data_IF_964349249765
#
_entry.id   IF_964349249765
#
_cell.length_a   1.000
_cell.length_b   1.000
_cell.length_c   1.000
_cell.angle_alpha   90.00
_cell.angle_beta   90.00
_cell.angle_gamma   90.00
#
_symmetry.space_group_name_H-M   'P 1'
#
loop_
_entity.id
_entity.type
_entity.pdbx_description
1 polymer ?
#
# COMPACT_ATOMS: atom_id res chain seq x y z
N UNK A 1 22.77 13.36 -34.09
CA UNK A 1 22.61 12.02 -32.62
C UNK A 1 22.77 10.91 -33.90
N UNK A 2 23.73 10.05 -33.25
CA UNK A 2 24.11 8.73 -33.95
C UNK A 2 23.04 7.24 -33.69
N UNK A 3 23.22 6.91 -34.58
CA UNK A 3 21.92 5.55 -34.62
C UNK A 3 22.04 4.74 -33.43
N UNK A 4 23.16 4.75 -32.43
CA UNK A 4 22.97 4.42 -31.56
C UNK A 4 22.37 5.32 -29.95
N UNK A 5 22.27 6.55 -30.13
CA UNK A 5 21.29 7.27 -29.51
C UNK A 5 19.86 7.20 -29.72
N UNK A 6 19.51 6.92 -30.86
CA UNK A 6 18.48 6.89 -31.54
C UNK A 6 17.92 5.23 -30.78
N UNK A 7 17.99 4.78 -30.81
CA UNK A 7 17.93 2.92 -30.27
C UNK A 7 17.77 2.76 -28.95
N UNK A 8 18.96 3.41 -28.20
CA UNK A 8 18.61 3.92 -27.37
C UNK A 8 17.55 4.48 -26.44
N UNK A 9 16.76 5.70 -27.01
CA UNK A 9 15.59 6.66 -27.58
C UNK A 9 14.43 5.39 -27.13
N UNK A 10 14.69 4.88 -28.02
CA UNK A 10 13.49 3.56 -28.34
C UNK A 10 13.41 2.56 -27.30
N UNK A 11 14.29 2.33 -26.72
CA UNK A 11 14.60 1.54 -25.96
C UNK A 11 14.18 2.07 -24.44
N UNK A 12 13.60 3.06 -24.64
CA UNK A 12 13.29 3.91 -23.32
C UNK A 12 14.28 4.49 -22.28
N UNK A 13 15.66 4.00 -22.87
CA UNK A 13 17.22 5.17 -22.41
C UNK A 13 17.24 6.27 -22.56
N UNK A 14 16.16 7.15 -21.89
CA UNK A 14 16.51 8.97 -21.88
C UNK A 14 17.61 9.17 -21.44
N UNK A 15 18.55 8.68 -21.07
CA UNK A 15 20.10 9.30 -20.36
C UNK A 15 21.42 8.38 -21.21
N UNK A 16 22.32 8.95 -21.68
CA UNK A 16 23.51 8.51 -22.54
C UNK A 16 24.50 7.68 -21.66
N UNK A 17 24.30 7.83 -20.20
CA UNK A 17 25.34 7.32 -19.17
C UNK A 17 24.39 5.60 -18.67
N UNK A 18 23.03 5.50 -19.19
CA UNK A 18 22.50 4.46 -18.76
C UNK A 18 22.19 2.75 -19.88
N UNK A 19 23.30 3.16 -21.22
CA UNK A 19 23.73 2.32 -22.24
C UNK A 19 24.27 1.29 -21.54
N UNK A 20 25.55 1.32 -20.52
CA UNK A 20 26.64 0.30 -20.26
C UNK A 20 25.97 -0.34 -19.04
N UNK A 21 25.06 0.26 -18.38
CA UNK A 21 24.66 -0.14 -16.81
C UNK A 21 23.49 -0.90 -16.66
N UNK A 22 23.72 -1.74 -15.44
CA UNK A 22 22.55 -3.22 -15.55
C UNK A 22 20.86 -2.33 -14.93
N UNK A 23 19.81 -2.86 -15.85
CA UNK A 23 18.87 -2.44 -15.14
C UNK A 23 18.62 -2.84 -13.49
N UNK A 24 19.14 -3.16 -12.58
CA UNK A 24 19.08 -2.71 -11.05
C UNK A 24 19.73 -1.64 -11.14
N UNK A 25 20.70 -1.25 -11.69
CA UNK A 25 21.93 0.09 -10.84
C UNK A 25 20.97 1.18 -11.29
N UNK A 26 20.37 0.76 -13.06
CA UNK A 26 19.78 2.19 -13.46
C UNK A 26 18.34 2.11 -12.22
N UNK A 27 17.50 1.81 -11.82
CA UNK A 27 16.99 1.40 -10.26
C UNK A 27 17.32 2.05 -9.31
N UNK A 28 18.45 1.54 -8.84
CA UNK A 28 19.35 2.04 -8.10
C UNK A 28 19.59 3.83 -7.66
N UNK A 29 20.31 3.97 -8.60
CA UNK A 29 20.57 5.30 -8.78
C UNK A 29 19.33 5.91 -9.19
N UNK A 30 18.32 5.67 -9.86
CA UNK A 30 16.53 5.86 -9.79
C UNK A 30 16.23 6.74 -8.25
N UNK A 31 16.50 5.75 -7.63
CA UNK A 31 15.82 5.47 -6.19
C UNK A 31 17.34 6.84 -5.22
N UNK A 32 18.28 6.81 -5.51
CA UNK A 32 19.29 7.64 -5.10
C UNK A 32 19.06 9.32 -5.24
N UNK A 33 18.91 9.12 -6.93
CA UNK A 33 18.36 10.54 -7.25
C UNK A 33 16.76 11.30 -6.60
N UNK A 34 16.00 9.79 -6.74
CA UNK A 34 14.89 10.82 -5.91
C UNK A 34 15.05 10.92 -4.42
N UNK A 35 15.79 10.57 -3.44
CA UNK A 35 15.94 10.87 -1.83
C UNK A 35 16.49 12.07 -2.35
N UNK A 36 17.99 12.05 -2.73
CA UNK A 36 18.39 13.38 -3.03
C UNK A 36 17.51 14.76 -3.41
N UNK A 37 17.08 14.32 -4.81
CA UNK A 37 15.73 15.67 -5.46
C UNK A 37 14.93 16.10 -4.08
N UNK A 38 14.08 15.10 -3.37
CA UNK A 38 13.63 15.04 -2.04
C UNK A 38 13.81 16.08 -0.87
N UNK A 39 15.43 15.75 -0.99
CA UNK A 39 16.00 16.90 0.29
C UNK A 39 16.28 17.88 -0.07
N UNK A 40 16.60 18.18 -1.59
CA UNK A 40 17.00 19.41 -2.54
C UNK A 40 16.14 20.58 -2.88
N UNK A 41 15.37 20.05 -3.10
CA UNK A 41 14.54 20.54 -4.27
C UNK A 41 12.88 20.63 -4.12
N UNK A 42 12.67 19.51 -3.01
CA UNK A 42 11.28 20.11 -1.93
C UNK A 42 10.18 19.02 -2.61
N UNK A 43 9.85 19.19 -4.02
CA UNK A 43 9.51 18.90 -4.86
C UNK A 43 8.83 17.50 -4.91
N UNK A 44 7.85 16.69 -4.14
CA UNK A 44 7.60 15.19 -4.17
C UNK A 44 6.59 14.98 -5.56
N UNK A 45 6.32 15.82 -6.75
CA UNK A 45 5.73 15.31 -7.95
C UNK A 45 6.79 14.83 -8.75
N UNK A 46 6.48 13.58 -8.45
CA UNK A 46 7.13 12.71 -9.87
C UNK A 46 7.74 11.52 -9.58
N UNK A 47 7.89 11.05 -8.12
CA UNK A 47 8.15 10.15 -7.58
C UNK A 47 7.42 9.42 -6.82
N UNK A 48 6.98 8.24 -7.04
CA UNK A 48 6.37 6.89 -6.17
C UNK A 48 6.55 7.00 -4.07
N UNK A 49 7.54 6.81 -4.57
CA UNK A 49 8.04 6.65 -2.94
C UNK A 49 8.07 8.02 -2.12
N UNK A 50 8.75 9.01 -2.57
CA UNK A 50 8.44 10.29 -1.68
C UNK A 50 6.77 10.61 -1.42
N UNK A 51 6.13 11.10 -2.64
CA UNK A 51 4.60 10.53 -2.86
C UNK A 51 3.94 9.80 -1.48
N UNK A 52 4.37 8.67 -1.79
CA UNK A 52 3.66 7.40 -0.76
C UNK A 52 4.34 8.24 1.05
N UNK A 53 5.46 8.60 0.98
CA UNK A 53 5.91 9.27 2.76
C UNK A 53 4.66 10.25 2.90
N UNK A 54 5.06 11.29 1.97
CA UNK A 54 4.10 12.08 2.30
C UNK A 54 2.52 11.89 2.45
N UNK A 55 1.96 10.93 1.78
CA UNK A 55 0.59 10.80 2.25
C UNK A 55 0.61 9.48 3.25
N UNK A 56 1.51 8.73 3.94
CA UNK A 56 1.87 8.58 5.08
C UNK A 56 1.56 8.91 6.55
N UNK A 57 2.47 10.00 6.07
CA UNK A 57 2.16 11.46 6.87
C UNK A 57 1.70 12.02 7.42
N UNK A 58 0.81 12.01 6.36
CA UNK A 58 -0.64 13.21 6.61
C UNK A 58 -1.69 12.02 6.75
N UNK A 59 -1.77 11.09 6.22
CA UNK A 59 -2.94 9.87 6.96
C UNK A 59 -2.00 9.56 8.68
N UNK A 60 -1.21 9.02 8.61
CA UNK A 60 -0.62 9.28 10.70
C UNK A 60 -1.07 10.39 11.48
N UNK A 61 -1.08 11.68 10.71
CA UNK A 61 -1.31 12.75 11.30
C UNK A 61 -3.05 13.09 11.73
N UNK A 62 -3.51 12.50 10.30
CA UNK A 62 -5.59 12.50 10.73
C UNK A 62 -5.24 11.29 11.77
N UNK A 63 -5.17 9.96 11.25
CA UNK A 63 -5.46 9.29 12.60
C UNK A 63 -5.17 9.33 14.06
N UNK A 64 -3.98 9.83 14.13
CA UNK A 64 -4.00 10.65 15.51
C UNK A 64 -4.94 11.34 16.27
N UNK A 65 -5.23 12.25 15.35
CA UNK A 65 -6.62 13.13 15.52
C UNK A 65 -7.67 12.80 15.77
N UNK A 66 -8.32 11.05 15.25
CA UNK A 66 -9.34 10.90 15.50
C UNK A 66 -9.15 9.42 15.48
N UNK A 67 -8.27 8.82 16.79
CA UNK A 67 -7.54 7.88 17.14
C UNK A 67 -9.07 6.84 17.54
N UNK A 68 -9.73 6.90 18.08
CA UNK A 68 -10.91 5.96 18.76
C UNK A 68 -12.37 5.21 17.58
N UNK A 69 -12.69 6.47 17.12
CA UNK A 69 -13.44 5.91 15.99
C UNK A 69 -13.46 6.32 14.25
N UNK A 70 -12.20 6.89 13.84
CA UNK A 70 -12.09 7.64 12.49
C UNK A 70 -13.40 8.70 12.43
N UNK A 71 -12.72 9.29 11.31
CA UNK A 71 -13.98 9.88 10.72
C UNK A 71 -14.70 9.62 10.02
N UNK A 72 -15.10 8.24 9.75
CA UNK A 72 -15.99 7.92 8.70
C UNK A 72 -15.32 7.11 7.21
N UNK A 73 -16.24 6.78 6.86
CA UNK A 73 -15.76 6.03 5.35
C UNK A 73 -15.95 7.10 4.25
N UNK A 74 -17.28 8.02 4.60
CA UNK A 74 -17.88 9.15 3.38
C UNK A 74 -16.51 10.37 3.43
N UNK A 75 -15.99 10.91 4.34
CA UNK A 75 -15.12 11.74 4.60
C UNK A 75 -13.61 11.69 4.73
N UNK A 76 -12.92 10.47 4.90
CA UNK A 76 -11.87 9.93 4.47
C UNK A 76 -10.71 11.04 3.54
N UNK A 77 -11.34 10.96 2.49
CA UNK A 77 -10.65 11.56 1.10
C UNK A 77 -10.60 13.46 1.69
N UNK A 78 -11.87 13.77 2.15
CA UNK A 78 -11.64 15.46 2.30
C UNK A 78 -11.02 15.26 3.38
N UNK A 79 -10.33 15.09 4.70
CA UNK A 79 -10.41 15.11 5.80
C UNK A 79 -8.65 14.73 5.47
N UNK A 80 -8.51 14.17 4.58
CA UNK A 80 -6.83 13.83 4.23
C UNK A 80 -6.73 15.34 2.94
N UNK A 81 -7.53 15.64 2.14
CA UNK A 81 -7.64 16.51 1.49
C UNK A 81 -7.31 17.63 2.85
N UNK A 82 -8.03 18.04 3.46
CA UNK A 82 -7.25 19.03 4.44
C UNK A 82 -6.52 18.63 5.58
N UNK A 83 -5.98 17.60 6.12
CA UNK A 83 -4.54 17.37 6.32
C UNK A 83 -3.50 17.68 5.97
N UNK A 84 -3.46 17.68 4.43
CA UNK A 84 -2.62 17.25 3.78
C UNK A 84 -1.61 19.36 3.50
N UNK A 85 -3.05 20.24 3.61
CA UNK A 85 -2.66 21.36 4.04
C UNK A 85 -2.78 21.63 5.33
N UNK A 86 -3.05 21.31 6.41
CA UNK A 86 -2.26 21.53 7.61
C UNK A 86 -0.97 21.15 7.85
N UNK A 87 -0.51 19.88 7.11
CA UNK A 87 0.82 19.40 7.55
C UNK A 87 1.59 20.53 6.42
N UNK A 88 1.14 21.19 5.96
CA UNK A 88 1.93 22.29 4.80
C UNK A 88 2.81 21.37 3.70
N UNK A 89 1.84 20.49 3.41
CA UNK A 89 3.02 19.29 1.99
C UNK A 89 3.29 20.10 1.14
N UNK A 90 4.80 19.61 0.58
CA UNK A 90 4.65 19.86 -0.96
C UNK A 90 3.97 19.38 -1.99
N UNK A 91 2.94 18.43 -1.74
CA UNK A 91 2.24 17.67 -2.99
C UNK A 91 1.53 18.86 -3.46
N UNK A 92 1.44 19.19 -4.38
CA UNK A 92 0.36 19.86 -5.30
C UNK A 92 -0.62 19.46 -5.49
N UNK A 93 -1.96 19.86 -5.37
CA UNK A 93 -3.03 19.16 -5.04
C UNK A 93 -3.75 17.80 -5.97
N UNK A 94 -2.89 18.29 -7.06
CA UNK A 94 -2.86 17.12 -8.07
C UNK A 94 -2.79 15.66 -7.71
N UNK A 95 -1.49 15.26 -7.31
CA UNK A 95 -0.65 14.60 -6.74
C UNK A 95 -0.94 14.12 -5.35
N UNK A 96 -2.23 14.79 -4.49
CA UNK A 96 -3.00 14.46 -3.22
C UNK A 96 -3.76 13.02 -3.21
N UNK A 97 -3.84 11.80 -2.67
CA UNK A 97 -4.40 10.33 -2.78
C UNK A 97 -4.25 10.00 -1.33
N UNK A 98 -4.96 8.79 -1.64
CA UNK A 98 -5.32 8.54 -0.57
C UNK A 98 -4.09 7.43 0.20
N UNK A 99 -3.15 7.32 0.99
CA UNK A 99 -2.21 6.31 1.61
C UNK A 99 -1.39 5.31 1.25
N UNK A 100 -2.04 4.61 0.24
CA UNK A 100 -1.76 3.49 -0.39
C UNK A 100 -1.13 2.96 0.49
N UNK A 101 -2.31 2.37 1.95
CA UNK A 101 -1.63 1.70 3.11
C UNK A 101 -3.19 1.65 3.56
N UNK A 102 -3.38 -0.17 3.03
CA UNK A 102 -5.26 -0.68 3.82
C UNK A 102 -5.19 -0.40 4.90
N UNK A 103 -4.34 -0.47 6.51
CA UNK A 103 -4.05 -0.72 7.52
C UNK A 103 -4.43 0.76 7.84
N UNK A 104 -3.54 2.18 7.29
CA UNK A 104 -4.11 3.39 8.00
C UNK A 104 -5.07 4.04 7.11
N UNK A 105 -5.88 3.41 6.28
CA UNK A 105 -6.94 3.85 5.58
C UNK A 105 -7.93 3.50 6.53
N UNK A 106 -8.19 2.15 6.62
CA UNK A 106 -8.88 1.68 7.94
C UNK A 106 -8.57 2.56 8.94
N UNK A 107 -7.46 2.52 9.35
CA UNK A 107 -7.45 3.48 10.78
C UNK A 107 -8.19 4.75 10.76
N UNK A 108 -8.03 5.71 9.62
CA UNK A 108 -8.38 6.61 9.15
C UNK A 108 -10.44 6.79 9.25
N UNK A 109 -10.70 5.95 8.66
CA UNK A 109 -12.07 5.61 8.50
C UNK A 109 -12.97 5.22 10.08
N UNK A 110 -12.34 4.61 10.54
CA UNK A 110 -12.74 3.61 11.85
C UNK A 110 -12.08 3.81 13.15
N UNK A 111 -10.98 4.88 13.25
CA UNK A 111 -10.21 4.23 14.23
C UNK A 111 -9.25 3.06 14.74
N UNK A 112 -8.87 3.00 15.89
CA UNK A 112 -8.34 2.13 16.74
C UNK A 112 -8.97 0.96 16.77
N UNK A 113 -10.24 1.21 16.68
CA UNK A 113 -11.56 -0.43 17.01
C UNK A 113 -11.74 -1.00 15.75
N UNK A 114 -11.97 -0.15 14.54
CA UNK A 114 -12.16 -1.05 13.32
C UNK A 114 -10.68 -1.18 13.27
N UNK A 115 -9.65 -0.91 13.41
CA UNK A 115 -7.98 -1.55 12.65
C UNK A 115 -8.33 -2.97 13.94
N UNK A 116 -8.46 -2.96 14.84
CA UNK A 116 -8.32 -4.25 15.74
C UNK A 116 -9.48 -5.05 15.12
N UNK A 117 -10.56 -4.82 15.10
CA UNK A 117 -11.95 -5.80 14.08
C UNK A 117 -11.27 -6.38 12.58
N UNK A 118 -10.62 -5.45 12.46
CA UNK A 118 -10.30 -5.95 11.12
C UNK A 118 -9.33 -6.33 10.90
N UNK A 119 -8.06 -6.19 11.62
CA UNK A 119 -7.27 -7.11 11.82
C UNK A 119 -7.34 -9.12 12.59
N UNK A 120 -8.29 -8.61 13.90
CA UNK A 120 -9.00 -9.61 13.96
C UNK A 120 -9.49 -10.72 13.23
N UNK A 121 -10.69 -9.23 12.08
CA UNK A 121 -10.72 -10.41 11.21
C UNK A 121 -10.48 -11.31 10.07
N UNK A 122 -9.13 -10.69 9.96
CA UNK A 122 -7.87 -11.24 8.81
C UNK A 122 -7.01 -12.81 9.67
N UNK A 123 -7.02 -12.43 10.77
CA UNK A 123 -5.88 -13.57 11.67
C UNK A 123 -7.06 -14.28 12.51
N UNK A 124 -7.94 -14.24 12.89
CA UNK A 124 -8.77 -15.24 13.55
C UNK A 124 -9.13 -16.41 13.16
N UNK A 125 -10.03 -16.24 11.93
CA UNK A 125 -9.51 -17.90 11.10
C UNK A 125 -8.88 -18.89 11.21
N UNK A 126 -7.46 -18.00 10.50
CA UNK A 126 -6.02 -18.89 10.74
C UNK A 126 -5.79 -19.41 12.03
N UNK A 127 -6.12 -18.81 13.01
CA UNK A 127 -6.14 -19.17 15.03
C UNK A 127 -6.62 -20.11 14.73
N UNK A 128 -8.35 -19.90 14.38
CA UNK A 128 -8.95 -21.00 15.11
C UNK A 128 -9.14 -22.51 14.53
N UNK A 129 -8.32 -22.10 13.19
CA UNK A 129 -8.26 -24.33 12.50
C UNK A 129 -6.77 -24.09 13.22
N UNK A 130 -6.00 -24.36 14.47
CA UNK A 130 -5.48 -24.20 15.13
C UNK A 130 -4.70 -26.21 14.53
N UNK A 131 -3.97 -25.88 13.51
CA UNK A 131 -2.98 -27.12 12.67
C UNK A 131 -3.60 -28.09 11.42
N UNK A 132 -4.64 -27.41 10.88
CA UNK A 132 -4.91 -27.73 9.75
C UNK A 132 -5.03 -26.86 8.32
N UNK A 133 -4.23 -25.51 8.56
CA UNK A 133 -4.20 -25.40 7.85
C UNK A 133 -3.14 -25.52 6.53
N UNK A 134 -3.18 -25.48 5.47
CA UNK A 134 -2.57 -25.81 3.88
C UNK A 134 -1.45 -24.58 4.40
N UNK A 135 -0.25 -24.96 3.84
CA UNK A 135 0.82 -24.38 3.37
C UNK A 135 0.27 -23.57 2.41
N UNK A 136 0.11 -23.40 1.47
CA UNK A 136 -0.55 -22.46 0.66
C UNK A 136 -1.55 -21.55 0.95
N UNK A 137 -2.47 -22.03 2.57
CA UNK A 137 -3.52 -20.72 3.11
C UNK A 137 -2.53 -19.80 3.64
N UNK A 138 -1.30 -20.07 4.58
CA UNK A 138 -0.43 -19.34 4.95
C UNK A 138 -0.25 -18.34 4.11
N UNK A 139 0.73 -19.29 2.89
CA UNK A 139 1.41 -18.18 1.96
C UNK A 139 0.38 -17.48 1.15
N UNK A 140 -0.53 -17.29 1.19
CA UNK A 140 -1.83 -17.03 0.35
C UNK A 140 -2.00 -15.32 1.38
N UNK A 141 -2.24 -15.53 3.09
CA UNK A 141 -2.53 -15.22 4.08
C UNK A 141 -1.40 -13.99 3.77
N UNK A 142 -0.23 -14.43 3.77
CA UNK A 142 1.24 -13.57 3.90
C UNK A 142 1.16 -12.75 2.68
N UNK A 143 1.06 -13.08 1.53
CA UNK A 143 0.99 -12.17 0.05
C UNK A 143 -0.24 -10.98 0.47
N UNK A 144 -1.53 -11.40 0.79
CA UNK A 144 -2.38 -10.52 1.11
C UNK A 144 -2.07 -9.53 2.20
N UNK A 145 -1.63 -9.58 3.11
CA UNK A 145 -1.02 -9.08 4.51
C UNK A 145 0.31 -7.76 3.77
N UNK A 146 1.11 -8.49 3.40
CA UNK A 146 2.01 -7.55 2.33
C UNK A 146 1.86 -6.82 1.51
N UNK A 147 0.70 -7.45 0.64
CA UNK A 147 0.05 -6.17 -0.11
C UNK A 147 -0.62 -4.84 0.58
N UNK A 148 -1.47 -5.03 1.16
CA UNK A 148 -1.94 -4.02 1.80
C UNK A 148 -0.73 -3.27 2.83
N UNK A 149 -0.16 -3.50 2.96
CA UNK A 149 1.18 -2.72 3.40
C UNK A 149 1.38 -1.42 2.19
N UNK A 150 1.51 -1.51 1.13
CA UNK A 150 1.59 -1.08 -0.20
C UNK A 150 0.31 -0.51 -1.18
N UNK A 151 -0.61 -0.77 -1.17
CA UNK A 151 -2.31 -0.72 -1.42
C UNK A 151 -3.14 -0.82 -0.51
N UNK A 152 -4.31 -0.21 -1.19
CA UNK A 152 -5.72 -0.43 -0.83
C UNK A 152 -6.00 -1.62 -1.14
N UNK A 153 -5.87 -2.73 -1.04
CA UNK A 153 -6.18 -3.87 -1.63
C UNK A 153 -7.53 -4.32 -1.59
N UNK A 154 -8.00 -3.90 -0.85
CA UNK A 154 -10.02 -4.09 -0.75
C UNK A 154 -10.95 -3.27 -0.97
N UNK A 155 -10.28 -2.16 -1.34
CA UNK A 155 -10.97 -1.01 -1.85
C UNK A 155 -11.19 -1.17 -3.23
N UNK A 156 -10.07 -1.81 -4.33
CA UNK A 156 -10.61 -2.47 -5.01
C UNK A 156 -11.36 -3.67 -5.35
N UNK A 157 -12.76 -3.36 -6.51
CA UNK A 157 -13.66 -4.77 -6.49
C UNK A 157 -12.77 -5.94 -7.10
N UNK A 158 -11.60 -6.16 -8.16
CA UNK A 158 -10.96 -7.03 -8.07
C UNK A 158 -10.05 -7.80 -6.85
N UNK A 159 -9.53 -6.68 -5.76
CA UNK A 159 -9.06 -7.29 -4.83
C UNK A 159 -9.64 -7.86 -3.92
N UNK A 160 -10.80 -7.16 -3.31
CA UNK A 160 -11.81 -7.69 -2.31
C UNK A 160 -12.63 -8.78 -3.25
N UNK A 161 -12.80 -9.34 -4.17
CA UNK A 161 -13.63 -10.56 -4.58
C UNK A 161 -12.05 -11.51 -4.71
N UNK A 162 -10.87 -11.25 -5.27
CA UNK A 162 -9.62 -12.24 -4.69
C UNK A 162 -10.09 -12.86 -3.56
N UNK A 163 -9.70 -11.96 -2.80
CA UNK A 163 -9.37 -11.76 -1.22
C UNK A 163 -10.86 -12.78 -0.96
N UNK A 164 -12.15 -12.76 -0.88
CA UNK A 164 -12.80 -13.10 -0.44
C UNK A 164 -13.01 -14.14 -1.08
N UNK A 165 -13.16 -14.39 -2.30
CA UNK A 165 -12.75 -15.87 -2.79
C UNK A 165 -12.02 -16.99 -1.87
N UNK A 166 -11.21 -16.54 -2.12
CA UNK A 166 -9.39 -17.53 -1.82
C UNK A 166 -9.42 -18.04 -0.18
N UNK A 167 -10.11 -16.67 0.79
CA UNK A 167 -9.80 -16.16 2.21
C UNK A 167 -11.06 -17.36 2.61
N UNK A 168 -12.28 -17.44 1.28
CA UNK A 168 -13.08 -18.09 1.97
C UNK A 168 -13.29 -19.80 1.89
N UNK A 169 -12.07 -20.05 0.76
CA UNK A 169 -12.03 -21.26 0.18
C UNK A 169 -10.54 -22.17 1.41
N UNK A 170 -9.90 -21.82 1.72
CA UNK A 170 -8.78 -21.67 2.37
C UNK A 170 -9.08 -22.02 3.72
N UNK A 171 -9.24 -21.13 4.34
CA UNK A 171 -9.92 -20.76 5.65
C UNK A 171 -11.53 -21.55 6.13
N UNK A 172 -12.61 -21.26 5.03
CA UNK A 172 -14.00 -21.29 6.23
C UNK A 172 -14.21 -23.26 5.51
N UNK A 173 -13.85 -23.39 4.28
CA UNK A 173 -14.19 -24.71 4.14
C UNK A 173 -14.07 -25.98 4.66
N UNK A 174 -13.03 -25.83 5.50
CA UNK A 174 -12.67 -27.27 6.58
C UNK A 174 -13.72 -27.39 7.58
N UNK A 175 -15.18 -27.91 7.21
CA UNK A 175 -15.56 -28.57 8.49
C UNK A 175 -14.90 -29.14 9.33
N UNK A 176 -15.35 -29.22 10.76
CA UNK A 176 -14.80 -30.05 11.66
C UNK A 176 -15.04 -31.89 11.33
N UNK A 177 -14.05 -32.24 10.68
CA UNK A 177 -14.18 -33.69 10.47
C UNK A 177 -13.55 -34.03 11.54
N UNK A 178 -15.00 -34.76 12.50
CA UNK A 178 -14.30 -36.08 13.63
C UNK A 178 -13.66 -35.65 15.14
N UNK A 179 -14.42 -34.80 15.81
CA UNK A 179 -14.68 -35.50 17.22
C UNK A 179 -15.49 -36.33 17.42
N UNK A 180 -15.14 -37.34 17.17
CA UNK A 180 -16.16 -38.68 17.49
C UNK A 180 -15.22 -38.98 18.81
N UNK A 181 -16.09 -38.83 19.56
CA UNK A 181 -16.27 -39.51 21.22
C UNK A 181 -15.93 -41.33 21.33
#
# INVERSE_FOLDING_TARGET
>A
MSDAEITAVENGIANVRFTEVSSIESRIYGLIWQIDDYQNQGEPGGHSLSQRWEFWKAGLNLFKANLLIGVGTGDVYQELLKQYETDGTLLIPAYRKHPHNQYLSIGIAFGLIGLLWFAFALVYPPYANRGQLSYVALVFLAIVLLSMITEDTLETQAGVSFVAFFYSLLFLSHSPTGRLK
#
